data_IF_581906819826
#
_entry.id   IF_581906819826
#
_cell.length_a   1.000
_cell.length_b   1.000
_cell.length_c   1.000
_cell.angle_alpha   90.00
_cell.angle_beta   90.00
_cell.angle_gamma   90.00
#
_symmetry.space_group_name_H-M   'P 1'
#
loop_
_entity.id
_entity.type
_entity.pdbx_description
1 polymer ?
2 non-polymer ?
3 non-polymer ?
4 non-polymer ?
5 water ?
#
# COMPACT_ATOMS: atom_id res chain seq x y z
N UNK A 12 -9.69 -19.66 -12.34
CA UNK A 12 -9.75 -18.39 -11.63
C UNK A 12 -8.91 -18.30 -10.33
N UNK A 13 -8.09 -19.32 -10.05
CA UNK A 13 -7.61 -19.51 -8.67
C UNK A 13 -6.11 -19.59 -8.39
N UNK A 14 -5.73 -19.07 -7.23
CA UNK A 14 -4.32 -18.93 -6.85
C UNK A 14 -4.04 -19.47 -5.46
N UNK A 15 -2.78 -19.88 -5.24
CA UNK A 15 -2.34 -20.42 -3.96
C UNK A 15 -2.47 -19.40 -2.85
N UNK A 16 -2.93 -19.85 -1.69
CA UNK A 16 -3.18 -18.96 -0.57
C UNK A 16 -3.05 -19.68 0.76
N UNK A 17 -2.64 -18.93 1.78
CA UNK A 17 -2.44 -19.48 3.12
C UNK A 17 -2.59 -18.38 4.15
N UNK A 18 -2.81 -18.77 5.40
CA UNK A 18 -3.06 -17.81 6.47
C UNK A 18 -2.00 -17.89 7.58
N UNK A 19 -1.69 -16.74 8.17
CA UNK A 19 -0.72 -16.70 9.26
C UNK A 19 -1.33 -16.00 10.47
N UNK A 20 -1.20 -16.61 11.64
CA UNK A 20 -1.74 -16.02 12.86
C UNK A 20 -0.72 -15.09 13.50
N UNK A 21 -1.19 -13.93 13.98
CA UNK A 21 -0.28 -12.94 14.54
C UNK A 21 -0.50 -12.76 16.04
N UNK A 22 0.59 -12.74 16.78
CA UNK A 22 0.53 -12.49 18.20
C UNK A 22 1.37 -11.30 18.59
N UNK A 23 0.87 -10.56 19.57
CA UNK A 23 1.65 -9.56 20.26
C UNK A 23 2.99 -10.17 20.65
N UNK A 24 4.07 -9.41 20.54
CA UNK A 24 5.39 -9.85 20.97
C UNK A 24 5.77 -9.09 22.23
N UNK A 25 5.83 -9.81 23.36
CA UNK A 25 6.24 -9.21 24.62
C UNK A 25 7.60 -9.75 25.03
N UNK A 26 8.27 -9.07 25.98
CA UNK A 26 9.56 -9.58 26.47
C UNK A 26 9.42 -10.99 27.05
N UNK A 27 8.29 -11.26 27.68
CA UNK A 27 8.06 -12.54 28.34
C UNK A 27 7.81 -13.69 27.36
N UNK A 28 7.16 -13.37 26.23
CA UNK A 28 6.72 -14.37 25.28
C UNK A 28 5.60 -13.82 24.41
N UNK A 29 4.71 -14.69 23.96
CA UNK A 29 3.57 -14.27 23.13
C UNK A 29 2.53 -13.50 23.95
N UNK A 30 1.98 -12.44 23.38
CA UNK A 30 0.90 -11.70 24.03
C UNK A 30 -0.44 -12.10 23.47
N UNK A 31 -1.39 -11.17 23.50
CA UNK A 31 -2.70 -11.36 22.90
C UNK A 31 -2.59 -11.76 21.43
N UNK A 32 -3.54 -12.56 20.98
CA UNK A 32 -3.72 -12.82 19.57
C UNK A 32 -4.31 -11.55 18.93
N UNK A 33 -3.81 -11.16 17.76
CA UNK A 33 -4.25 -9.92 17.12
C UNK A 33 -5.01 -10.16 15.81
N UNK A 34 -5.02 -11.39 15.36
CA UNK A 34 -5.78 -11.77 14.19
C UNK A 34 -4.88 -12.45 13.20
N UNK A 35 -5.17 -12.28 11.91
CA UNK A 35 -4.41 -12.98 10.90
C UNK A 35 -3.96 -12.10 9.73
N UNK A 36 -3.10 -12.67 8.90
CA UNK A 36 -2.70 -12.07 7.67
C UNK A 36 -2.79 -13.17 6.64
N UNK A 37 -3.46 -12.90 5.53
CA UNK A 37 -3.57 -13.86 4.46
C UNK A 37 -2.53 -13.56 3.41
N UNK A 38 -1.78 -14.58 3.04
CA UNK A 38 -0.77 -14.45 1.99
C UNK A 38 -1.25 -15.18 0.74
N UNK A 39 -1.39 -14.41 -0.34
CA UNK A 39 -1.97 -14.91 -1.59
C UNK A 39 -1.04 -14.65 -2.77
N UNK A 40 -0.85 -15.67 -3.61
CA UNK A 40 -0.15 -15.52 -4.87
C UNK A 40 -1.00 -14.77 -5.91
N UNK A 41 -0.45 -13.69 -6.47
CA UNK A 41 -1.11 -13.03 -7.59
C UNK A 41 -0.18 -13.05 -8.80
N UNK A 42 -0.68 -12.62 -9.95
CA UNK A 42 0.14 -12.53 -11.14
C UNK A 42 1.23 -11.46 -10.98
N UNK A 43 1.21 -10.75 -9.86
CA UNK A 43 2.15 -9.66 -9.62
C UNK A 43 3.01 -9.84 -8.37
N UNK A 44 2.93 -11.04 -7.79
CA UNK A 44 3.64 -11.31 -6.56
C UNK A 44 2.73 -11.59 -5.40
N UNK A 45 3.33 -11.75 -4.23
CA UNK A 45 2.57 -12.13 -3.03
C UNK A 45 1.80 -10.94 -2.47
N UNK A 46 0.51 -11.14 -2.26
CA UNK A 46 -0.31 -10.12 -1.60
C UNK A 46 -0.53 -10.48 -0.12
N UNK A 47 -0.23 -9.54 0.77
CA UNK A 47 -0.50 -9.70 2.19
C UNK A 47 -1.72 -8.91 2.61
N UNK A 48 -2.79 -9.62 2.98
CA UNK A 48 -4.03 -8.98 3.43
C UNK A 48 -4.21 -9.15 4.94
N UNK A 49 -4.07 -8.06 5.70
CA UNK A 49 -4.20 -8.12 7.15
C UNK A 49 -5.65 -8.20 7.58
N UNK A 50 -5.90 -8.90 8.69
CA UNK A 50 -7.16 -8.89 9.42
C UNK A 50 -6.76 -8.79 10.89
N UNK A 51 -6.32 -7.60 11.28
CA UNK A 51 -5.66 -7.42 12.55
C UNK A 51 -6.34 -6.36 13.41
N UNK A 52 -6.23 -6.51 14.72
CA UNK A 52 -6.77 -5.53 15.65
C UNK A 52 -5.73 -5.21 16.72
N UNK A 53 -5.93 -4.10 17.44
CA UNK A 53 -5.10 -3.77 18.57
C UNK A 53 -3.70 -3.25 18.23
N UNK A 54 -3.57 -2.55 17.12
CA UNK A 54 -2.28 -1.97 16.74
C UNK A 54 -2.33 -0.45 16.79
N UNK A 55 -1.20 0.17 17.12
CA UNK A 55 -1.11 1.62 17.12
C UNK A 55 -1.44 2.16 15.74
N UNK A 56 -2.44 3.04 15.66
CA UNK A 56 -2.77 3.68 14.37
C UNK A 56 -1.51 4.18 13.66
N UNK A 57 -1.47 4.04 12.34
CA UNK A 57 -0.32 4.49 11.57
C UNK A 57 0.33 3.43 10.69
N UNK A 58 1.55 3.70 10.23
CA UNK A 58 2.26 2.80 9.34
C UNK A 58 3.43 2.11 10.03
N UNK A 59 3.44 0.78 9.99
CA UNK A 59 4.46 0.00 10.71
C UNK A 59 5.38 -0.80 9.79
N UNK A 60 6.67 -0.83 10.14
CA UNK A 60 7.60 -1.76 9.51
C UNK A 60 7.04 -3.17 9.51
N UNK A 61 7.20 -3.84 8.38
CA UNK A 61 6.51 -5.09 8.09
C UNK A 61 7.48 -5.94 7.26
N UNK A 62 8.10 -6.94 7.88
CA UNK A 62 9.15 -7.70 7.19
C UNK A 62 9.14 -9.20 7.52
N UNK A 63 9.70 -9.97 6.60
CA UNK A 63 9.97 -11.38 6.83
C UNK A 63 11.36 -11.53 7.45
N UNK A 64 11.43 -12.20 8.61
CA UNK A 64 12.72 -12.44 9.26
C UNK A 64 13.21 -13.89 9.04
N UNK A 65 14.53 -14.08 9.10
CA UNK A 65 15.16 -15.35 8.77
C UNK A 65 14.51 -16.57 9.41
N UNK A 66 14.31 -16.53 10.73
CA UNK A 66 14.00 -17.73 11.49
C UNK A 66 12.52 -17.94 11.79
N UNK A 67 12.11 -19.22 11.78
CA UNK A 67 10.75 -19.68 12.07
C UNK A 67 10.39 -19.56 13.55
N UNK A 68 10.73 -18.44 14.18
CA UNK A 68 10.39 -18.23 15.59
C UNK A 68 10.01 -16.80 15.92
N UNK A 69 9.03 -16.63 16.80
CA UNK A 69 8.63 -15.31 17.26
C UNK A 69 9.04 -15.11 18.71
N UNK A 70 9.86 -16.03 19.19
CA UNK A 70 10.20 -16.09 20.62
C UNK A 70 11.12 -14.94 21.03
N UNK A 71 11.02 -14.54 22.30
CA UNK A 71 11.97 -13.59 22.87
C UNK A 71 13.39 -14.10 22.72
N UNK A 72 14.34 -13.18 22.73
CA UNK A 72 15.74 -13.56 22.69
C UNK A 72 16.47 -12.80 23.77
N UNK A 73 17.57 -13.36 24.25
CA UNK A 73 18.34 -12.65 25.25
C UNK A 73 19.41 -11.81 24.58
N UNK A 74 19.61 -10.60 25.11
CA UNK A 74 20.63 -9.69 24.60
C UNK A 74 21.02 -8.72 25.69
N UNK A 75 22.28 -8.79 26.13
CA UNK A 75 22.76 -7.92 27.19
C UNK A 75 21.95 -8.09 28.48
N UNK A 76 21.48 -9.30 28.72
CA UNK A 76 20.79 -9.62 29.97
C UNK A 76 19.32 -9.25 29.99
N UNK A 77 18.78 -8.90 28.83
CA UNK A 77 17.38 -8.49 28.73
C UNK A 77 16.63 -9.34 27.71
N UNK A 78 15.35 -9.61 28.00
CA UNK A 78 14.51 -10.32 27.06
C UNK A 78 13.98 -9.37 25.99
N UNK A 79 14.54 -9.48 24.78
CA UNK A 79 14.10 -8.69 23.64
C UNK A 79 13.01 -9.42 22.86
N UNK A 80 11.83 -8.79 22.72
CA UNK A 80 10.69 -9.41 22.03
C UNK A 80 11.01 -9.88 20.60
N UNK A 81 10.60 -11.10 20.31
CA UNK A 81 10.71 -11.67 18.96
C UNK A 81 12.12 -11.68 18.39
N UNK A 82 13.11 -11.45 19.26
CA UNK A 82 14.51 -11.44 18.84
C UNK A 82 14.97 -12.78 18.27
N UNK A 83 14.26 -13.86 18.60
CA UNK A 83 14.63 -15.18 18.11
C UNK A 83 14.41 -15.36 16.62
N UNK A 84 13.65 -14.45 16.00
CA UNK A 84 13.40 -14.53 14.56
C UNK A 84 14.62 -14.14 13.71
N UNK A 85 15.68 -13.68 14.38
CA UNK A 85 16.86 -13.22 13.67
C UNK A 85 16.61 -12.00 12.79
N UNK A 86 17.46 -11.80 11.80
CA UNK A 86 17.42 -10.61 10.98
C UNK A 86 16.44 -10.69 9.82
N UNK A 87 16.48 -9.70 8.94
CA UNK A 87 15.61 -9.72 7.77
C UNK A 87 16.01 -10.80 6.79
N UNK A 88 15.03 -11.45 6.19
CA UNK A 88 15.27 -12.45 5.17
C UNK A 88 16.12 -11.87 4.04
N UNK A 89 17.30 -12.46 3.81
CA UNK A 89 18.25 -11.92 2.87
C UNK A 89 19.06 -13.02 2.21
N UNK A 90 18.40 -13.86 1.40
CA UNK A 90 19.06 -15.00 0.75
C UNK A 90 20.23 -14.58 -0.14
N UNK A 91 20.14 -13.40 -0.76
CA UNK A 91 21.22 -12.93 -1.63
C UNK A 91 22.35 -12.25 -0.85
N UNK A 92 22.19 -12.21 0.47
CA UNK A 92 23.21 -11.62 1.33
C UNK A 92 23.55 -10.17 0.96
N UNK A 93 22.53 -9.39 0.62
CA UNK A 93 22.74 -7.98 0.25
C UNK A 93 23.20 -7.14 1.44
N UNK A 94 22.74 -7.49 2.64
CA UNK A 94 23.11 -6.78 3.85
C UNK A 94 22.55 -5.37 3.93
N UNK A 95 21.51 -5.10 3.14
CA UNK A 95 20.97 -3.74 3.09
C UNK A 95 19.44 -3.73 3.06
N UNK A 96 18.86 -2.72 3.71
CA UNK A 96 17.41 -2.57 3.73
C UNK A 96 16.95 -1.49 2.71
N UNK A 97 16.31 -1.94 1.62
CA UNK A 97 15.91 -1.05 0.53
C UNK A 97 14.42 -1.17 0.16
N UNK A 98 13.68 -1.96 0.92
CA UNK A 98 12.24 -2.03 0.76
C UNK A 98 11.79 -2.97 -0.33
N UNK A 99 10.46 -3.06 -0.53
CA UNK A 99 9.79 -4.09 -1.33
C UNK A 99 9.86 -3.86 -2.84
N UNK A 100 10.36 -2.70 -3.28
CA UNK A 100 10.35 -2.40 -4.72
C UNK A 100 11.76 -2.30 -5.27
N UNK A 101 12.74 -2.78 -4.51
CA UNK A 101 14.14 -2.66 -4.91
C UNK A 101 14.90 -3.97 -4.69
N UNK A 102 15.42 -4.54 -5.77
CA UNK A 102 16.05 -5.85 -5.75
C UNK A 102 17.41 -5.91 -5.06
N UNK A 103 17.95 -4.76 -4.68
CA UNK A 103 19.30 -4.73 -4.13
C UNK A 103 19.34 -4.95 -2.62
N UNK A 104 18.16 -4.99 -2.00
CA UNK A 104 18.06 -5.13 -0.57
C UNK A 104 17.37 -6.43 -0.15
N UNK A 105 17.16 -6.56 1.15
CA UNK A 105 16.56 -7.75 1.76
C UNK A 105 15.32 -8.24 1.03
N UNK A 106 15.33 -9.50 0.62
CA UNK A 106 14.14 -10.09 -0.01
C UNK A 106 12.91 -10.07 0.93
N UNK A 107 13.16 -10.01 2.24
CA UNK A 107 12.07 -10.02 3.22
C UNK A 107 11.39 -8.68 3.47
N UNK A 108 11.89 -7.62 2.81
CA UNK A 108 11.29 -6.28 2.91
C UNK A 108 9.92 -6.19 2.23
N UNK A 109 8.90 -5.90 3.03
CA UNK A 109 7.54 -5.74 2.52
C UNK A 109 7.13 -4.28 2.66
N UNK A 110 6.06 -3.86 1.97
CA UNK A 110 5.54 -2.51 2.17
C UNK A 110 5.10 -2.30 3.62
N UNK A 111 5.10 -1.06 4.07
CA UNK A 111 4.62 -0.74 5.41
C UNK A 111 3.21 -1.26 5.64
N UNK A 112 3.00 -1.84 6.80
CA UNK A 112 1.65 -2.26 7.21
C UNK A 112 0.86 -1.02 7.61
N UNK A 113 -0.30 -0.84 6.99
CA UNK A 113 -1.13 0.33 7.28
C UNK A 113 -2.19 0.01 8.31
N UNK A 114 -2.18 0.76 9.40
CA UNK A 114 -3.13 0.57 10.49
C UNK A 114 -4.10 1.73 10.60
N UNK A 115 -5.39 1.41 10.49
CA UNK A 115 -6.47 2.38 10.60
C UNK A 115 -6.47 3.08 11.95
N UNK A 116 -7.23 4.17 12.04
CA UNK A 116 -7.30 4.99 13.25
C UNK A 116 -7.86 4.19 14.41
N UNK A 117 -8.64 3.16 14.08
CA UNK A 117 -9.29 2.35 15.11
C UNK A 117 -8.42 1.18 15.57
N UNK A 118 -7.18 1.13 15.11
CA UNK A 118 -6.24 0.11 15.55
C UNK A 118 -6.29 -1.19 14.76
N UNK A 119 -7.21 -1.27 13.80
CA UNK A 119 -7.28 -2.42 12.91
C UNK A 119 -6.37 -2.21 11.70
N UNK A 120 -5.92 -3.32 11.10
CA UNK A 120 -5.21 -3.27 9.83
C UNK A 120 -5.96 -4.12 8.83
N UNK A 121 -6.27 -3.56 7.67
CA UNK A 121 -7.12 -4.22 6.69
C UNK A 121 -6.60 -3.99 5.28
N UNK A 122 -5.86 -2.90 5.11
CA UNK A 122 -5.34 -2.49 3.81
C UNK A 122 -4.31 -3.50 3.30
N UNK A 123 -4.63 -4.18 2.18
CA UNK A 123 -3.74 -5.18 1.58
C UNK A 123 -2.46 -4.55 1.02
N UNK A 124 -1.33 -5.22 1.19
CA UNK A 124 -0.07 -4.73 0.67
C UNK A 124 0.63 -5.79 -0.18
N UNK A 125 1.08 -5.39 -1.36
CA UNK A 125 1.68 -6.29 -2.34
C UNK A 125 3.20 -6.24 -2.28
N UNK A 126 3.84 -7.41 -2.24
CA UNK A 126 5.30 -7.49 -2.28
C UNK A 126 5.72 -8.17 -3.57
N UNK A 127 5.94 -7.37 -4.63
CA UNK A 127 6.14 -7.87 -5.99
C UNK A 127 7.37 -8.77 -6.13
N UNK A 128 8.33 -8.63 -5.22
CA UNK A 128 9.57 -9.38 -5.36
C UNK A 128 9.39 -10.85 -4.97
N UNK A 129 8.36 -11.13 -4.18
CA UNK A 129 8.05 -12.50 -3.81
C UNK A 129 7.00 -13.08 -4.74
N UNK A 130 7.26 -14.27 -5.29
CA UNK A 130 6.36 -14.88 -6.25
C UNK A 130 5.55 -16.06 -5.71
N UNK A 131 6.14 -16.88 -4.85
CA UNK A 131 5.42 -18.08 -4.42
C UNK A 131 5.46 -18.30 -2.91
N UNK A 132 4.44 -18.97 -2.40
CA UNK A 132 4.36 -19.26 -0.97
C UNK A 132 5.63 -19.95 -0.43
N UNK A 133 6.28 -20.74 -1.26
CA UNK A 133 7.48 -21.47 -0.85
C UNK A 133 8.60 -20.56 -0.35
N UNK A 134 8.51 -19.27 -0.71
CA UNK A 134 9.57 -18.30 -0.40
C UNK A 134 9.38 -17.69 0.97
N UNK A 135 8.18 -17.82 1.52
CA UNK A 135 7.86 -17.19 2.80
C UNK A 135 7.62 -18.19 3.93
N UNK A 136 7.49 -19.46 3.57
CA UNK A 136 7.24 -20.49 4.56
C UNK A 136 8.46 -20.71 5.44
N UNK A 137 8.23 -21.00 6.72
CA UNK A 137 9.32 -21.22 7.67
C UNK A 137 10.13 -19.96 7.95
N UNK A 138 9.47 -18.81 7.85
CA UNK A 138 10.06 -17.55 8.27
C UNK A 138 9.06 -16.81 9.14
N UNK A 139 9.53 -15.78 9.84
CA UNK A 139 8.67 -15.00 10.71
C UNK A 139 8.16 -13.72 10.02
N UNK A 140 6.85 -13.51 10.13
CA UNK A 140 6.20 -12.28 9.72
C UNK A 140 6.23 -11.29 10.89
N UNK A 141 6.97 -10.19 10.72
CA UNK A 141 7.25 -9.28 11.82
C UNK A 141 6.55 -7.93 11.67
N UNK A 142 6.05 -7.41 12.79
CA UNK A 142 5.41 -6.10 12.84
C UNK A 142 6.08 -5.20 13.87
N UNK A 143 6.66 -4.10 13.40
CA UNK A 143 7.48 -3.24 14.23
C UNK A 143 6.70 -2.07 14.84
N UNK A 144 7.29 -1.46 15.85
CA UNK A 144 6.69 -0.33 16.53
C UNK A 144 6.76 0.90 15.66
N UNK A 145 7.88 1.07 14.96
CA UNK A 145 8.08 2.21 14.09
C UNK A 145 7.60 1.93 12.67
N UNK A 146 7.82 2.89 11.78
CA UNK A 146 7.44 2.74 10.39
C UNK A 146 8.54 2.16 9.51
N UNK A 147 8.53 2.52 8.23
CA UNK A 147 9.52 2.02 7.28
C UNK A 147 9.70 2.96 6.08
N UNK A 148 10.84 3.64 6.03
CA UNK A 148 11.13 4.51 4.89
C UNK A 148 11.95 3.79 3.82
N UNK A 149 12.01 2.46 3.94
CA UNK A 149 12.64 1.59 2.94
C UNK A 149 14.13 1.89 2.74
N UNK A 150 14.79 2.27 3.81
CA UNK A 150 16.18 2.68 3.73
C UNK A 150 16.91 2.42 5.05
N UNK A 151 18.24 2.35 5.00
CA UNK A 151 19.03 2.31 6.22
C UNK A 151 19.37 3.73 6.71
N UNK A 152 18.84 4.74 6.01
CA UNK A 152 19.00 6.14 6.42
C UNK A 152 17.61 6.77 6.59
N UNK A 153 17.43 7.62 7.62
CA UNK A 153 18.41 8.04 8.64
C UNK A 153 18.62 6.97 9.69
N UNK A 154 17.76 5.97 9.72
CA UNK A 154 17.84 4.92 10.73
C UNK A 154 17.95 3.56 10.07
N UNK A 155 18.58 2.60 10.77
CA UNK A 155 18.78 1.26 10.20
C UNK A 155 17.45 0.54 10.00
N UNK A 156 17.37 -0.26 8.94
CA UNK A 156 16.21 -1.13 8.74
C UNK A 156 14.91 -0.37 8.67
N UNK A 157 14.94 0.83 8.09
CA UNK A 157 13.73 1.57 7.81
C UNK A 157 13.19 2.34 9.00
N UNK A 158 13.87 2.24 10.13
CA UNK A 158 13.41 2.88 11.35
C UNK A 158 12.32 2.09 12.06
N UNK A 159 12.26 0.80 11.79
CA UNK A 159 11.27 -0.08 12.40
C UNK A 159 11.36 -0.15 13.92
N UNK A 160 12.56 -0.01 14.47
CA UNK A 160 12.74 -0.11 15.89
C UNK A 160 12.27 -1.47 16.41
N UNK A 161 11.63 -1.45 17.56
CA UNK A 161 11.30 -2.69 18.28
C UNK A 161 10.27 -3.55 17.56
N UNK A 162 10.28 -4.84 17.87
CA UNK A 162 9.31 -5.79 17.32
C UNK A 162 8.16 -5.87 18.30
N UNK A 163 6.93 -5.71 17.83
CA UNK A 163 5.81 -5.69 18.76
C UNK A 163 4.71 -6.71 18.49
N UNK A 164 4.77 -7.38 17.34
CA UNK A 164 3.85 -8.45 16.99
C UNK A 164 4.47 -9.33 15.92
N UNK A 165 4.15 -10.62 15.94
CA UNK A 165 4.88 -11.57 15.12
C UNK A 165 4.06 -12.82 14.85
N UNK A 166 4.31 -13.48 13.73
CA UNK A 166 3.70 -14.75 13.44
C UNK A 166 4.65 -15.59 12.60
N UNK A 167 4.69 -16.87 12.87
CA UNK A 167 5.52 -17.79 12.09
C UNK A 167 4.73 -18.31 10.89
N UNK A 168 5.25 -18.12 9.69
CA UNK A 168 4.54 -18.59 8.51
C UNK A 168 4.68 -20.09 8.36
N UNK A 169 3.52 -20.74 8.18
CA UNK A 169 3.44 -22.17 7.94
C UNK A 169 3.76 -22.94 9.21
N UNK B 13 19.25 8.06 -14.86
CA UNK B 13 18.00 8.79 -15.07
C UNK B 13 16.79 7.87 -14.95
N UNK B 14 16.03 8.02 -13.87
CA UNK B 14 14.79 7.29 -13.70
C UNK B 14 13.68 7.84 -14.60
N UNK B 15 12.78 6.96 -15.03
CA UNK B 15 11.61 7.39 -15.77
C UNK B 15 10.58 7.84 -14.75
N UNK B 16 10.64 9.13 -14.40
CA UNK B 16 9.79 9.67 -13.36
C UNK B 16 9.17 11.01 -13.76
N UNK B 17 8.00 11.30 -13.24
CA UNK B 17 7.31 12.56 -13.52
C UNK B 17 6.41 12.94 -12.35
N UNK B 18 6.02 14.21 -12.29
CA UNK B 18 5.14 14.68 -11.21
C UNK B 18 3.79 15.16 -11.72
N UNK B 19 2.80 15.17 -10.85
CA UNK B 19 1.47 15.66 -11.18
C UNK B 19 0.98 16.53 -10.05
N UNK B 20 0.61 17.76 -10.39
CA UNK B 20 0.01 18.69 -9.45
C UNK B 20 -1.40 18.23 -9.11
N UNK B 21 -1.73 18.20 -7.82
CA UNK B 21 -3.10 17.88 -7.41
C UNK B 21 -3.84 19.07 -6.82
N UNK B 22 -5.03 19.33 -7.36
CA UNK B 22 -5.90 20.39 -6.84
C UNK B 22 -7.20 19.85 -6.26
N UNK B 23 -7.69 20.54 -5.23
CA UNK B 23 -9.01 20.34 -4.68
C UNK B 23 -10.01 20.33 -5.82
N UNK B 24 -11.00 19.44 -5.75
CA UNK B 24 -12.07 19.44 -6.72
C UNK B 24 -13.34 20.05 -6.13
N UNK B 25 -13.66 21.26 -6.59
CA UNK B 25 -14.85 21.98 -6.13
C UNK B 25 -15.91 21.99 -7.23
N UNK B 26 -17.17 22.27 -6.85
CA UNK B 26 -18.29 22.36 -7.79
C UNK B 26 -18.07 23.41 -8.89
N UNK B 27 -17.31 24.45 -8.57
CA UNK B 27 -17.12 25.56 -9.50
C UNK B 27 -15.81 25.45 -10.30
N UNK B 28 -14.93 24.55 -9.87
CA UNK B 28 -13.67 24.35 -10.55
C UNK B 28 -12.57 23.91 -9.61
N UNK B 29 -11.35 24.38 -9.85
CA UNK B 29 -10.22 23.98 -9.02
C UNK B 29 -10.14 24.78 -7.72
N UNK B 30 -9.85 24.07 -6.64
CA UNK B 30 -9.60 24.70 -5.36
C UNK B 30 -8.10 24.83 -5.16
N UNK B 31 -7.68 24.83 -3.90
CA UNK B 31 -6.27 24.93 -3.56
C UNK B 31 -5.44 23.81 -4.17
N UNK B 32 -4.17 24.12 -4.44
CA UNK B 32 -3.19 23.08 -4.74
C UNK B 32 -2.96 22.31 -3.45
N UNK B 33 -3.08 20.98 -3.50
CA UNK B 33 -2.89 20.15 -2.31
C UNK B 33 -1.52 19.48 -2.33
N UNK B 34 -0.72 19.79 -3.34
CA UNK B 34 0.61 19.22 -3.49
C UNK B 34 0.76 18.42 -4.77
N UNK B 35 1.61 17.40 -4.73
CA UNK B 35 1.88 16.60 -5.92
C UNK B 35 1.87 15.11 -5.64
N UNK B 36 1.95 14.34 -6.71
CA UNK B 36 2.20 12.92 -6.65
C UNK B 36 3.28 12.59 -7.67
N UNK B 37 4.31 11.88 -7.23
CA UNK B 37 5.36 11.43 -8.15
C UNK B 37 5.04 10.06 -8.71
N UNK B 38 5.27 9.89 -10.00
CA UNK B 38 4.97 8.65 -10.68
C UNK B 38 6.27 8.11 -11.28
N UNK B 39 6.70 6.95 -10.81
CA UNK B 39 8.02 6.47 -11.16
C UNK B 39 7.98 5.06 -11.71
N UNK B 40 8.71 4.83 -12.80
CA UNK B 40 8.83 3.48 -13.35
C UNK B 40 9.76 2.65 -12.48
N UNK B 41 9.30 1.47 -12.09
CA UNK B 41 10.17 0.53 -11.39
C UNK B 41 10.19 -0.79 -12.13
N UNK B 42 11.08 -1.68 -11.72
CA UNK B 42 11.12 -3.04 -12.24
C UNK B 42 9.81 -3.77 -11.98
N UNK B 43 8.94 -3.20 -11.15
CA UNK B 43 7.69 -3.88 -10.80
C UNK B 43 6.43 -3.11 -11.18
N UNK B 44 6.60 -2.06 -11.98
CA UNK B 44 5.47 -1.25 -12.38
C UNK B 44 5.54 0.17 -11.81
N UNK B 45 4.46 0.92 -11.98
CA UNK B 45 4.46 2.33 -11.63
C UNK B 45 4.29 2.55 -10.13
N UNK B 46 5.25 3.26 -9.55
CA UNK B 46 5.18 3.60 -8.14
C UNK B 46 4.62 5.01 -8.04
N UNK B 47 3.50 5.16 -7.34
CA UNK B 47 2.94 6.47 -7.06
C UNK B 47 3.38 6.94 -5.67
N UNK B 48 4.34 7.86 -5.63
CA UNK B 48 4.76 8.45 -4.36
C UNK B 48 4.06 9.80 -4.13
N UNK B 49 3.10 9.83 -3.20
CA UNK B 49 2.32 11.05 -2.92
C UNK B 49 3.13 12.08 -2.15
N UNK B 50 2.76 13.34 -2.33
CA UNK B 50 3.28 14.44 -1.54
C UNK B 50 2.14 15.44 -1.34
N UNK B 51 1.09 14.98 -0.66
CA UNK B 51 -0.14 15.76 -0.56
C UNK B 51 -0.43 16.22 0.87
N UNK B 52 -1.25 17.26 0.99
CA UNK B 52 -1.65 17.80 2.27
C UNK B 52 -3.14 18.03 2.22
N UNK B 53 -3.76 18.31 3.38
CA UNK B 53 -5.14 18.73 3.42
C UNK B 53 -6.21 17.66 3.19
N UNK B 54 -5.84 16.39 3.33
CA UNK B 54 -6.80 15.31 3.08
C UNK B 54 -7.35 14.70 4.38
N UNK B 55 -8.57 14.18 4.31
CA UNK B 55 -9.16 13.46 5.43
C UNK B 55 -8.38 12.19 5.71
N UNK B 56 -7.92 12.00 6.95
CA UNK B 56 -7.15 10.81 7.31
C UNK B 56 -7.93 9.53 6.97
N UNK B 57 -7.20 8.48 6.57
CA UNK B 57 -7.84 7.25 6.16
C UNK B 57 -7.41 6.83 4.76
N UNK B 58 -8.20 5.98 4.14
CA UNK B 58 -7.83 5.44 2.84
C UNK B 58 -8.82 5.93 1.78
N UNK B 59 -8.29 6.51 0.71
CA UNK B 59 -9.13 7.13 -0.32
C UNK B 59 -9.05 6.44 -1.68
N UNK B 60 -10.19 6.33 -2.36
CA UNK B 60 -10.20 5.84 -3.73
C UNK B 60 -9.25 6.68 -4.56
N UNK B 61 -8.41 6.00 -5.33
CA UNK B 61 -7.28 6.61 -6.02
C UNK B 61 -7.24 5.94 -7.38
N UNK B 62 -7.71 6.64 -8.42
CA UNK B 62 -7.87 6.03 -9.74
C UNK B 62 -7.42 6.96 -10.89
N UNK B 63 -6.93 6.35 -11.97
CA UNK B 63 -6.82 7.08 -13.24
C UNK B 63 -8.16 7.06 -13.95
N UNK B 64 -8.70 8.25 -14.21
CA UNK B 64 -9.91 8.39 -15.00
C UNK B 64 -9.59 8.73 -16.46
N UNK B 65 -10.52 8.42 -17.35
CA UNK B 65 -10.30 8.49 -18.81
C UNK B 65 -9.78 9.82 -19.36
N UNK B 66 -10.50 10.90 -19.12
CA UNK B 66 -10.25 12.15 -19.81
C UNK B 66 -9.25 13.07 -19.09
N UNK B 67 -8.39 13.73 -19.88
CA UNK B 67 -7.42 14.69 -19.36
C UNK B 67 -8.09 15.97 -18.87
N UNK B 68 -9.05 15.85 -17.97
CA UNK B 68 -9.70 17.04 -17.39
C UNK B 68 -10.11 16.82 -15.95
N UNK B 69 -10.05 17.89 -15.15
CA UNK B 69 -10.51 17.84 -13.77
C UNK B 69 -11.66 18.81 -13.52
N UNK B 70 -12.17 19.42 -14.60
CA UNK B 70 -13.27 20.39 -14.50
C UNK B 70 -14.55 19.73 -14.01
N UNK B 71 -15.44 20.53 -13.40
CA UNK B 71 -16.71 19.96 -12.95
C UNK B 71 -17.61 19.68 -14.13
N UNK B 72 -18.70 18.97 -13.91
CA UNK B 72 -19.67 18.71 -14.95
C UNK B 72 -21.06 18.81 -14.39
N UNK B 73 -22.05 18.64 -15.25
CA UNK B 73 -23.45 18.69 -14.82
C UNK B 73 -24.07 17.30 -14.81
N UNK B 74 -24.75 16.97 -13.71
CA UNK B 74 -25.49 15.73 -13.61
C UNK B 74 -26.77 15.95 -12.82
N UNK B 75 -27.91 15.86 -13.51
CA UNK B 75 -29.20 16.06 -12.87
C UNK B 75 -29.31 17.47 -12.31
N UNK B 76 -28.82 18.44 -13.07
CA UNK B 76 -28.92 19.85 -12.71
C UNK B 76 -27.96 20.34 -11.65
N UNK B 77 -27.14 19.43 -11.11
CA UNK B 77 -26.22 19.78 -10.03
C UNK B 77 -24.75 19.80 -10.47
N UNK B 78 -23.96 20.69 -9.89
CA UNK B 78 -22.53 20.78 -10.18
C UNK B 78 -21.75 19.63 -9.53
N UNK B 79 -21.08 18.85 -10.36
CA UNK B 79 -20.34 17.68 -9.89
C UNK B 79 -18.85 17.83 -10.11
N UNK B 80 -18.08 17.95 -9.03
CA UNK B 80 -16.63 18.14 -9.07
C UNK B 80 -15.89 17.09 -9.92
N UNK B 81 -15.01 17.56 -10.80
CA UNK B 81 -14.12 16.68 -11.57
C UNK B 81 -14.86 15.68 -12.47
N UNK B 82 -16.15 15.91 -12.69
CA UNK B 82 -16.96 15.00 -13.48
C UNK B 82 -16.49 14.88 -14.93
N UNK B 83 -15.81 15.92 -15.43
CA UNK B 83 -15.35 15.93 -16.81
C UNK B 83 -14.21 14.93 -17.06
N UNK B 84 -13.74 14.29 -15.99
CA UNK B 84 -12.69 13.29 -16.11
C UNK B 84 -13.25 12.00 -16.68
N UNK B 85 -14.57 11.85 -16.62
CA UNK B 85 -15.21 10.62 -17.05
C UNK B 85 -14.97 9.48 -16.05
N UNK B 86 -15.11 8.26 -16.55
CA UNK B 86 -15.01 7.07 -15.71
C UNK B 86 -13.58 6.61 -15.53
N UNK B 87 -13.41 5.36 -15.10
CA UNK B 87 -12.08 4.81 -14.93
C UNK B 87 -11.43 4.41 -16.25
N UNK B 88 -10.13 4.66 -16.37
CA UNK B 88 -9.38 4.21 -17.54
C UNK B 88 -9.56 2.70 -17.66
N UNK B 89 -10.00 2.27 -18.84
CA UNK B 89 -10.43 0.88 -19.06
C UNK B 89 -10.33 0.50 -20.54
N UNK B 90 -9.09 0.44 -21.06
CA UNK B 90 -8.87 0.14 -22.49
C UNK B 90 -9.26 -1.29 -22.86
N UNK B 91 -9.32 -2.20 -21.90
CA UNK B 91 -9.75 -3.56 -22.19
C UNK B 91 -11.28 -3.66 -22.22
N UNK B 92 -11.94 -2.57 -21.84
CA UNK B 92 -13.40 -2.49 -21.84
C UNK B 92 -14.03 -3.55 -20.95
N UNK B 93 -13.41 -3.79 -19.80
CA UNK B 93 -13.93 -4.77 -18.85
C UNK B 93 -15.25 -4.31 -18.23
N UNK B 94 -15.44 -3.01 -18.11
CA UNK B 94 -16.62 -2.45 -17.49
C UNK B 94 -16.78 -2.85 -16.02
N UNK B 95 -15.67 -3.18 -15.38
CA UNK B 95 -15.71 -3.62 -13.98
C UNK B 95 -14.53 -3.10 -13.17
N UNK B 96 -14.81 -2.62 -11.97
CA UNK B 96 -13.81 -2.15 -11.02
C UNK B 96 -13.32 -3.31 -10.12
N UNK B 97 -12.07 -3.75 -10.30
CA UNK B 97 -11.51 -4.88 -9.54
C UNK B 97 -10.17 -4.61 -8.86
N UNK B 98 -9.74 -3.35 -8.83
CA UNK B 98 -8.54 -3.00 -8.11
C UNK B 98 -7.24 -3.16 -8.89
N UNK B 99 -6.10 -2.82 -8.25
CA UNK B 99 -4.77 -2.70 -8.85
C UNK B 99 -4.08 -4.05 -9.11
N UNK B 100 -4.63 -5.14 -8.59
CA UNK B 100 -3.94 -6.42 -8.67
C UNK B 100 -4.68 -7.46 -9.50
N UNK B 101 -5.67 -7.02 -10.25
CA UNK B 101 -6.53 -7.94 -10.99
C UNK B 101 -6.70 -7.50 -12.47
N UNK B 102 -6.18 -8.30 -13.39
CA UNK B 102 -6.17 -7.95 -14.82
C UNK B 102 -7.57 -7.82 -15.41
N UNK B 103 -8.59 -8.26 -14.67
CA UNK B 103 -9.93 -8.37 -15.20
C UNK B 103 -10.80 -7.11 -15.04
N UNK B 104 -10.27 -6.10 -14.36
CA UNK B 104 -11.01 -4.86 -14.17
C UNK B 104 -10.34 -3.65 -14.81
N UNK B 105 -10.82 -2.45 -14.47
CA UNK B 105 -10.27 -1.21 -15.01
C UNK B 105 -8.76 -1.11 -14.81
N UNK B 106 -8.05 -0.84 -15.90
CA UNK B 106 -6.61 -0.62 -15.84
C UNK B 106 -6.27 0.59 -14.94
N UNK B 107 -7.18 1.55 -14.86
CA UNK B 107 -6.98 2.73 -14.03
C UNK B 107 -7.10 2.55 -12.52
N UNK B 108 -7.45 1.34 -12.07
CA UNK B 108 -7.58 1.06 -10.64
C UNK B 108 -6.23 1.03 -9.93
N UNK B 109 -6.00 2.00 -9.06
CA UNK B 109 -4.76 2.05 -8.29
C UNK B 109 -5.04 1.60 -6.85
N UNK B 110 -4.00 1.24 -6.10
CA UNK B 110 -4.18 0.93 -4.67
C UNK B 110 -4.73 2.16 -3.96
N UNK B 111 -5.48 1.93 -2.88
CA UNK B 111 -6.00 3.03 -2.09
C UNK B 111 -4.89 3.98 -1.66
N UNK B 112 -5.18 5.27 -1.70
CA UNK B 112 -4.26 6.29 -1.22
C UNK B 112 -4.32 6.35 0.30
N UNK B 113 -3.18 6.18 0.95
CA UNK B 113 -3.16 6.19 2.41
C UNK B 113 -2.87 7.59 2.93
N UNK B 114 -3.79 8.09 3.76
CA UNK B 114 -3.67 9.44 4.32
C UNK B 114 -3.42 9.42 5.83
N UNK B 115 -2.32 10.04 6.25
CA UNK B 115 -1.89 10.08 7.65
C UNK B 115 -2.84 10.90 8.53
N UNK B 116 -2.64 10.80 9.84
CA UNK B 116 -3.49 11.49 10.80
C UNK B 116 -3.46 13.01 10.63
N UNK B 117 -2.36 13.54 10.09
CA UNK B 117 -2.23 14.98 9.95
C UNK B 117 -2.75 15.47 8.59
N UNK B 118 -3.36 14.56 7.85
CA UNK B 118 -3.97 14.90 6.59
C UNK B 118 -3.01 14.85 5.43
N UNK B 119 -1.76 14.45 5.70
CA UNK B 119 -0.78 14.33 4.64
C UNK B 119 -0.77 12.93 4.04
N UNK B 120 -0.42 12.83 2.76
CA UNK B 120 -0.22 11.52 2.15
C UNK B 120 1.22 11.40 1.68
N UNK B 121 1.93 10.44 2.25
CA UNK B 121 3.36 10.28 1.99
C UNK B 121 3.70 8.85 1.56
N UNK B 122 2.83 7.92 1.94
CA UNK B 122 3.03 6.48 1.72
C UNK B 122 2.91 6.08 0.24
N UNK B 123 3.98 5.52 -0.33
CA UNK B 123 4.00 5.13 -1.74
C UNK B 123 3.12 3.92 -2.04
N UNK B 124 2.41 3.93 -3.17
CA UNK B 124 1.62 2.77 -3.58
C UNK B 124 2.01 2.29 -4.98
N UNK B 125 2.22 0.98 -5.10
CA UNK B 125 2.63 0.37 -6.36
C UNK B 125 1.42 -0.13 -7.14
N UNK B 126 1.30 0.29 -8.40
CA UNK B 126 0.28 -0.26 -9.29
C UNK B 126 0.98 -1.13 -10.30
N UNK B 127 1.06 -2.43 -10.03
CA UNK B 127 1.93 -3.34 -10.81
C UNK B 127 1.45 -3.58 -12.24
N UNK B 128 0.19 -3.26 -12.55
CA UNK B 128 -0.34 -3.55 -13.89
C UNK B 128 0.13 -2.52 -14.92
N UNK B 129 0.51 -1.34 -14.43
CA UNK B 129 1.00 -0.26 -15.29
C UNK B 129 2.52 -0.31 -15.36
N UNK B 130 3.08 -0.24 -16.56
CA UNK B 130 4.53 -0.42 -16.77
C UNK B 130 5.33 0.82 -17.20
N UNK B 131 4.71 1.75 -17.93
CA UNK B 131 5.47 2.93 -18.33
C UNK B 131 4.69 4.23 -18.16
N UNK B 132 5.42 5.35 -18.07
CA UNK B 132 4.80 6.68 -17.95
C UNK B 132 3.75 6.93 -19.02
N UNK B 133 4.01 6.47 -20.25
CA UNK B 133 3.09 6.77 -21.33
C UNK B 133 1.66 6.31 -21.01
N UNK B 134 1.53 5.29 -20.16
CA UNK B 134 0.20 4.75 -19.86
C UNK B 134 -0.65 5.67 -18.98
N UNK B 135 -0.01 6.62 -18.30
CA UNK B 135 -0.75 7.56 -17.44
C UNK B 135 -0.92 8.95 -18.04
N UNK B 136 -0.19 9.25 -19.11
CA UNK B 136 -0.27 10.57 -19.73
C UNK B 136 -1.63 10.80 -20.36
N UNK B 137 -2.13 12.03 -20.22
CA UNK B 137 -3.44 12.39 -20.77
C UNK B 137 -4.60 11.68 -20.07
N UNK B 138 -4.44 11.45 -18.77
CA UNK B 138 -5.53 10.95 -17.93
C UNK B 138 -5.59 11.74 -16.63
N UNK B 139 -6.72 11.66 -15.93
CA UNK B 139 -6.89 12.40 -14.67
C UNK B 139 -6.62 11.51 -13.47
N UNK B 140 -5.73 11.96 -12.59
CA UNK B 140 -5.44 11.26 -11.35
C UNK B 140 -6.43 11.72 -10.28
N UNK B 141 -7.33 10.82 -9.89
CA UNK B 141 -8.46 11.19 -9.05
C UNK B 141 -8.34 10.66 -7.61
N UNK B 142 -8.75 11.49 -6.66
CA UNK B 142 -8.79 11.12 -5.26
C UNK B 142 -10.22 11.27 -4.75
N UNK B 143 -10.77 10.18 -4.20
CA UNK B 143 -12.16 10.19 -3.80
C UNK B 143 -12.35 10.45 -2.32
N UNK B 144 -13.56 10.79 -1.93
CA UNK B 144 -13.89 11.00 -0.52
C UNK B 144 -13.86 9.67 0.21
N UNK B 145 -14.51 8.67 -0.38
CA UNK B 145 -14.56 7.35 0.22
C UNK B 145 -13.34 6.48 -0.03
N UNK B 146 -13.40 5.25 0.45
CA UNK B 146 -12.29 4.33 0.29
C UNK B 146 -12.40 3.54 -1.00
N UNK B 147 -11.85 2.32 -0.99
CA UNK B 147 -11.85 1.47 -2.16
C UNK B 147 -11.60 0.03 -1.71
N UNK B 148 -12.61 -0.82 -1.80
CA UNK B 148 -12.42 -2.23 -1.51
C UNK B 148 -12.13 -3.04 -2.78
N UNK B 149 -11.81 -2.35 -3.86
CA UNK B 149 -11.40 -3.00 -5.10
C UNK B 149 -12.52 -3.83 -5.72
N UNK B 150 -13.76 -3.41 -5.47
CA UNK B 150 -14.91 -4.13 -5.96
C UNK B 150 -16.04 -3.18 -6.33
N UNK B 151 -17.02 -3.66 -7.08
CA UNK B 151 -18.24 -2.88 -7.31
C UNK B 151 -19.31 -3.21 -6.27
N UNK B 152 -19.01 -4.18 -5.41
CA UNK B 152 -19.92 -4.57 -4.35
C UNK B 152 -19.22 -4.38 -2.99
N UNK B 153 -19.92 -3.80 -2.01
CA UNK B 153 -21.35 -3.44 -1.97
C UNK B 153 -21.65 -2.14 -2.70
N UNK B 154 -20.64 -1.29 -2.81
CA UNK B 154 -20.79 0.01 -3.49
C UNK B 154 -20.03 0.01 -4.80
N UNK B 155 -20.60 0.66 -5.82
CA UNK B 155 -19.97 0.78 -7.14
C UNK B 155 -18.59 1.42 -7.05
N UNK B 156 -17.66 0.97 -7.88
CA UNK B 156 -16.37 1.63 -8.00
C UNK B 156 -15.65 1.72 -6.65
N UNK B 157 -15.77 0.65 -5.86
CA UNK B 157 -15.04 0.55 -4.61
C UNK B 157 -15.57 1.37 -3.47
N UNK B 158 -16.65 2.12 -3.70
CA UNK B 158 -17.20 2.98 -2.66
C UNK B 158 -16.54 4.35 -2.57
N UNK B 159 -15.73 4.68 -3.58
CA UNK B 159 -15.04 5.95 -3.61
C UNK B 159 -15.96 7.15 -3.46
N UNK B 160 -17.19 7.02 -3.95
CA UNK B 160 -18.13 8.12 -3.90
C UNK B 160 -17.67 9.36 -4.64
N UNK B 161 -17.78 10.51 -3.97
CA UNK B 161 -17.49 11.79 -4.62
C UNK B 161 -16.01 12.00 -4.95
N UNK B 162 -15.76 12.80 -5.99
CA UNK B 162 -14.40 13.22 -6.34
C UNK B 162 -14.07 14.49 -5.57
N UNK B 163 -12.94 14.51 -4.87
CA UNK B 163 -12.59 15.70 -4.12
C UNK B 163 -11.19 16.28 -4.40
N UNK B 164 -10.40 15.56 -5.18
CA UNK B 164 -9.10 16.06 -5.59
C UNK B 164 -8.69 15.44 -6.92
N UNK B 165 -8.02 16.22 -7.76
CA UNK B 165 -7.79 15.80 -9.12
C UNK B 165 -6.58 16.50 -9.72
N UNK B 166 -5.85 15.80 -10.56
CA UNK B 166 -4.73 16.38 -11.29
C UNK B 166 -4.64 15.74 -12.65
N UNK B 167 -4.53 16.56 -13.70
CA UNK B 167 -4.39 16.05 -15.05
C UNK B 167 -2.92 15.73 -15.29
N UNK B 168 -2.64 14.50 -15.67
CA UNK B 168 -1.27 14.06 -15.83
C UNK B 168 -0.73 14.44 -17.19
N UNK B 169 0.37 15.20 -17.18
CA UNK B 169 1.07 15.56 -18.40
C UNK B 169 0.15 16.44 -19.24
X LIG C 1 15.13 -5.25 5.40
X LIG D 1 13.00 -19.62 2.68
X LIG E 1 -12.19 -20.77 -7.80
X LIG F 1 12.07 -6.24 10.66
X LIG G 1 -12.18 1.10 -11.46
X LIG H 1 -22.06 -8.16 0.51
X LIG I 1 -12.50 7.01 -9.47
X LIG J 1 7.94 6.04 2.69
X LIG J 1 7.88 7.53 2.91
X LIG J 1 8.23 8.26 1.62
X LIG J 1 9.48 7.76 1.05
X LIG J 1 9.57 6.29 0.90
X LIG J 1 9.30 5.64 2.24
X LIG J 1 10.14 8.60 -0.04
X LIG J 1 10.27 10.09 0.20
X LIG J 1 10.99 11.03 -1.16
X LIG J 1 10.40 12.57 -1.13
X LIG J 1 10.58 10.29 -2.59
X LIG J 1 12.63 11.07 -1.01
X LIG K 1 -7.29 16.23 9.56
X LIG K 1 -6.19 16.58 10.35
X LIG K 1 -7.56 17.33 8.50
X LIG K 1 -6.41 17.48 7.69
X LIG K 1 -8.76 16.93 7.62
X LIG K 1 -8.87 17.82 6.54
X LIG L 1 12.90 9.05 -6.61
X LIG L 1 12.75 10.37 -6.18
X LIG L 1 11.70 8.19 -6.15
X LIG L 1 10.53 8.58 -6.82
X LIG L 1 11.98 6.69 -6.40
X LIG L 1 10.76 5.98 -6.44
#
# INVERSE_FOLDING_TARGET
NMAGMNDKASMNDKASMTVKINESLPQGNGKALGTVTVTETAYGLLFTPHLTGLAPGIHGFHLHEKPSCAPGMKDGKAVPALAAGGHLDPNKTGVHLGPYNDKGHLGDLPGLVVNADGTATYPVLAPRLKSLSEVKQHALMIHAGGDNYSDHPMPLGGGGARMACGVIE
NMAGMNDKASMNDKASMTVKINESLPQGNGKALGTVTVTETAYGLLFTPHLTGLAPGIHGFHLHEKPSCAPGMKDGKAVPALAAGGHLDPNKTGVHLGPYNDKGHLGDLPGLVVNADGTATYPVLAPRLKSLSEVKQHALMIHAGGDNYSDHPMPLGGGGARMACGVIE
ZN ZN
ZN ZN
ZN ZN
ZN ZN
ZN ZN
ZN ZN
ZN ZN
MES O1 C2 C3 N4 C5 C6 C7 C8 S O1S O2S O3S
GOL C1 O1 C2 O2 C3 O3
GOL C1 O1 C2 O2 C3 O3
#
